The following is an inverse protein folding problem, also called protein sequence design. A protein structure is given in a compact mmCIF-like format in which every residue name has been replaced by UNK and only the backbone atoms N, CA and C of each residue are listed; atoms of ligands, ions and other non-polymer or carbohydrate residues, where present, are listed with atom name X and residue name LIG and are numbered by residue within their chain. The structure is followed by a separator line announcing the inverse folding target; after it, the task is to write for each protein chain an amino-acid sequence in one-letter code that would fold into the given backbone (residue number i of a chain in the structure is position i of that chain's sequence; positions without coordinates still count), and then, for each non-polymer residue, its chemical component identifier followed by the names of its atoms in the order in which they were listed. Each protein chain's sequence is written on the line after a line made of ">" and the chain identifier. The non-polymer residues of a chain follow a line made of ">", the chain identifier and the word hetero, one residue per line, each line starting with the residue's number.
data_IF_483258162703
#
_entry.id   IF_483258162703
#
_cell.length_a   1.000
_cell.length_b   1.000
_cell.length_c   1.000
_cell.angle_alpha   90.00
_cell.angle_beta   90.00
_cell.angle_gamma   90.00
#
_symmetry.space_group_name_H-M   'P 1'
#
loop_
_entity.id
_entity.type
_entity.pdbx_description
1 polymer ?
#
# COMPACT_ATOMS: atom_id res chain seq x y z
N UNK A 1 26.48 -15.72 23.40
CA UNK A 1 26.06 -15.87 21.79
C UNK A 1 25.12 -15.23 21.26
N UNK A 2 24.99 -13.94 20.63
CA UNK A 2 25.05 -12.53 20.07
C UNK A 2 22.91 -12.72 20.03
N UNK A 3 22.53 -12.11 21.11
CA UNK A 3 21.18 -11.69 21.37
C UNK A 3 20.50 -10.83 20.07
N UNK A 4 21.29 -9.88 19.81
CA UNK A 4 21.31 -8.96 18.52
C UNK A 4 20.66 -9.17 17.35
N UNK A 5 21.67 -10.35 17.15
CA UNK A 5 21.25 -11.48 15.98
C UNK A 5 20.19 -12.11 15.75
N UNK A 6 20.31 -13.04 16.65
CA UNK A 6 18.97 -13.59 16.47
C UNK A 6 17.62 -13.04 16.53
N UNK A 7 17.33 -11.76 17.42
CA UNK A 7 16.63 -10.80 17.03
C UNK A 7 16.49 -10.52 15.68
N UNK A 8 17.80 -9.90 15.18
CA UNK A 8 17.70 -9.54 13.66
C UNK A 8 16.63 -10.80 13.17
N UNK A 9 17.42 -11.74 12.80
CA UNK A 9 16.87 -12.90 12.46
C UNK A 9 15.46 -12.88 12.41
N UNK A 10 15.46 -13.24 13.18
CA UNK A 10 13.31 -13.48 14.19
C UNK A 10 12.58 -12.25 13.30
N UNK A 11 12.73 -11.11 13.14
CA UNK A 11 12.61 -9.85 12.68
C UNK A 11 12.52 -9.60 11.20
N UNK A 12 13.34 -10.49 10.49
CA UNK A 12 13.27 -10.39 9.00
C UNK A 12 12.28 -11.82 8.82
N UNK A 13 12.21 -12.75 9.49
CA UNK A 13 11.35 -13.43 8.92
C UNK A 13 10.14 -13.43 9.56
N UNK A 14 9.81 -12.77 10.46
CA UNK A 14 8.30 -12.46 10.38
C UNK A 14 7.97 -10.88 9.58
N UNK A 15 8.48 -10.16 9.02
CA UNK A 15 8.49 -9.41 7.95
C UNK A 15 7.97 -10.30 6.75
N UNK A 16 8.79 -10.98 6.29
CA UNK A 16 8.55 -11.71 5.34
C UNK A 16 7.46 -12.64 5.37
N UNK A 17 6.71 -13.28 6.49
CA UNK A 17 5.70 -13.59 6.85
C UNK A 17 4.38 -12.99 6.66
N UNK A 18 4.53 -11.71 7.05
CA UNK A 18 3.32 -10.44 6.80
C UNK A 18 3.24 -9.74 5.60
N UNK A 19 4.43 -9.38 4.43
CA UNK A 19 4.15 -9.98 3.41
C UNK A 19 3.71 -11.17 2.63
N UNK A 20 4.34 -11.67 2.49
CA UNK A 20 3.90 -13.27 2.19
C UNK A 20 2.29 -13.19 2.30
N UNK A 21 2.24 -13.28 4.10
CA UNK A 21 0.52 -13.34 4.44
C UNK A 21 -0.54 -11.85 3.30
N UNK A 22 0.18 -11.12 3.50
CA UNK A 22 -0.28 -9.90 3.11
C UNK A 22 -0.82 -10.09 1.68
N UNK A 23 -0.29 -10.67 0.65
CA UNK A 23 -0.08 -10.51 -0.69
C UNK A 23 -0.85 -11.54 -0.82
N UNK A 24 -0.52 -12.56 -0.77
CA UNK A 24 -1.81 -13.94 -0.60
C UNK A 24 -2.97 -13.95 -0.65
N UNK A 25 -3.73 -13.63 0.60
CA UNK A 25 -4.58 -13.15 0.89
C UNK A 25 -5.55 -11.92 0.39
N UNK A 26 -4.68 -11.07 -0.09
CA UNK A 26 -5.21 -9.91 -1.13
C UNK A 26 -5.56 -10.35 -2.61
N UNK A 27 -4.69 -11.21 -2.91
CA UNK A 27 -4.45 -11.63 -3.97
C UNK A 27 -5.52 -12.82 -4.55
N UNK A 28 -5.83 -13.45 -3.52
CA UNK A 28 -7.14 -14.58 -3.26
C UNK A 28 -8.34 -14.08 -3.14
N UNK A 29 -8.40 -12.96 -2.21
CA UNK A 29 -9.72 -12.19 -2.48
C UNK A 29 -9.90 -11.53 -3.51
N UNK A 30 -9.33 -10.77 -4.41
CA UNK A 30 -9.51 -9.60 -5.35
C UNK A 30 -9.05 -10.50 -6.58
N UNK A 31 -8.29 -11.23 -6.91
CA UNK A 31 -7.77 -11.94 -8.31
C UNK A 31 -8.98 -11.80 -9.08
N UNK A 32 -10.03 -11.81 -9.15
CA UNK A 32 -11.34 -11.51 -10.37
C UNK A 32 -11.15 -10.14 -10.65
N UNK A 33 -10.28 -9.25 -9.50
CA UNK A 33 -10.49 -7.55 -10.13
C UNK A 33 -9.25 -6.97 -11.37
N UNK A 34 -8.07 -8.23 -11.24
CA UNK A 34 -6.65 -7.92 -11.45
C UNK A 34 -6.37 -9.34 -12.74
N UNK A 35 -5.90 -9.25 -13.92
CA UNK A 35 -5.01 -9.61 -14.93
C UNK A 35 -4.07 -10.70 -14.67
N UNK A 36 -3.77 -11.86 -13.45
CA UNK A 36 -3.16 -12.51 -13.34
C UNK A 36 -3.10 -13.75 -14.04
N UNK A 37 -1.73 -13.78 -15.48
CA UNK A 37 -1.79 -14.98 -16.01
C UNK A 37 -0.50 -16.35 -15.44
N UNK A 38 0.16 -15.95 -14.33
CA UNK A 38 0.97 -16.48 -14.15
C UNK A 38 0.56 -16.95 -12.94
N UNK A 39 0.98 -18.04 -12.86
CA UNK A 39 0.88 -19.39 -11.36
C UNK A 39 1.58 -18.96 -10.32
N UNK A 40 2.86 -18.15 -10.66
CA UNK A 40 4.20 -17.78 -10.22
C UNK A 40 3.79 -16.05 -9.46
N UNK A 41 2.76 -15.69 -9.49
CA UNK A 41 2.89 -14.33 -9.66
C UNK A 41 2.78 -13.98 -8.02
N UNK A 42 2.21 -14.41 -6.90
CA UNK A 42 2.31 -14.12 -5.67
C UNK A 42 3.59 -14.37 -5.15
N UNK A 43 4.60 -15.50 -5.73
CA UNK A 43 6.13 -15.11 -5.64
C UNK A 43 6.72 -14.24 -6.08
N UNK A 44 6.38 -13.47 -6.93
CA UNK A 44 6.87 -12.32 -7.90
C UNK A 44 6.45 -11.04 -7.08
N UNK A 45 4.70 -10.71 -7.03
CA UNK A 45 5.08 -9.83 -5.94
C UNK A 45 5.26 -9.72 -4.61
N UNK A 46 5.74 -10.71 -3.37
CA UNK A 46 6.05 -10.96 -2.74
C UNK A 46 7.33 -10.74 -2.90
N UNK A 47 8.47 -10.89 -3.64
CA UNK A 47 10.02 -10.48 -3.83
C UNK A 47 9.30 -8.84 -3.97
N UNK A 48 8.85 -8.06 -5.30
CA UNK A 48 8.54 -6.81 -5.14
C UNK A 48 8.66 -6.50 -4.51
N UNK A 49 7.88 -6.50 -3.31
CA UNK A 49 7.20 -6.02 -2.40
C UNK A 49 8.89 -5.61 -0.99
N UNK A 50 9.16 -6.58 -1.17
CA UNK A 50 10.14 -6.56 -0.40
C UNK A 50 11.22 -5.99 -0.79
N UNK A 51 11.38 -5.87 -2.02
CA UNK A 51 12.57 -5.25 -3.23
C UNK A 51 12.23 -3.52 -3.14
N UNK A 52 11.27 -3.47 -2.99
CA UNK A 52 10.78 -1.94 -2.94
C UNK A 52 11.31 -1.47 -1.83
N UNK A 53 10.31 -2.01 -0.44
CA UNK A 53 10.99 -1.55 0.66
C UNK A 53 11.99 -1.25 1.64
N UNK A 54 12.63 -2.66 0.60
CA UNK A 54 14.40 -2.64 1.05
C UNK A 54 14.87 -1.81 0.59
N UNK A 55 14.80 -0.92 -0.96
CA UNK A 55 15.43 -0.05 -1.42
C UNK A 55 15.00 1.24 -1.66
N UNK A 56 13.76 1.35 -1.53
CA UNK A 56 13.28 2.45 -0.67
C UNK A 56 13.68 3.04 0.78
N UNK A 57 14.15 1.96 1.53
CA UNK A 57 14.38 2.13 3.00
C UNK A 57 13.28 2.33 3.77
N UNK A 58 12.09 1.95 3.23
CA UNK A 58 10.43 2.11 4.11
C UNK A 58 10.87 1.88 5.43
N UNK A 59 9.86 2.25 6.32
CA UNK A 59 9.38 1.89 8.21
C UNK A 59 8.37 0.52 7.87
N UNK A 60 8.42 0.12 8.71
CA UNK A 60 7.57 -0.64 9.16
C UNK A 60 5.84 -0.08 8.95
N UNK A 61 5.74 1.78 9.69
CA UNK A 61 4.35 2.26 9.07
C UNK A 61 4.36 2.16 7.80
N UNK A 62 5.18 2.99 6.98
CA UNK A 62 4.91 2.64 6.05
C UNK A 62 4.14 1.38 5.33
N UNK A 63 5.29 0.12 5.01
CA UNK A 63 4.23 -1.06 5.01
C UNK A 63 3.05 -0.78 5.10
N UNK A 64 2.94 -0.78 6.56
CA UNK A 64 0.98 -1.04 7.03
C UNK A 64 0.37 0.09 6.09
N UNK A 65 0.93 1.29 6.08
CA UNK A 65 0.04 2.19 5.16
C UNK A 65 -0.25 2.12 3.78
N UNK A 66 0.70 1.16 2.80
CA UNK A 66 1.21 0.72 1.31
C UNK A 66 -0.28 -0.56 1.71
N UNK A 67 -0.57 -1.47 2.78
CA UNK A 67 -1.41 -2.72 2.96
C UNK A 67 -2.89 -1.72 3.47
N UNK A 68 -2.63 -1.28 3.61
CA UNK A 68 -4.26 -0.17 3.63
C UNK A 68 -4.79 0.31 2.55
N UNK A 69 -3.83 1.32 2.05
CA UNK A 69 -4.12 1.88 0.89
C UNK A 69 -4.19 0.55 -0.52
N UNK A 70 -3.66 -0.56 -0.79
CA UNK A 70 -4.04 -1.53 -1.50
C UNK A 70 -5.38 -1.89 -0.91
N UNK A 71 -5.42 -1.88 0.66
CA UNK A 71 -6.73 -2.92 0.66
C UNK A 71 -7.86 -2.02 0.19
N UNK A 72 -7.52 -0.61 0.63
CA UNK A 72 -9.01 0.15 0.25
C UNK A 72 -9.47 0.53 -1.08
N UNK A 73 -8.33 1.06 -1.73
CA UNK A 73 -8.31 1.09 -3.32
C UNK A 73 -9.20 -0.11 -4.00
N UNK A 74 -8.67 -1.60 -3.76
CA UNK A 74 -9.55 -2.75 -4.46
C UNK A 74 -10.63 -3.25 -3.62
N UNK A 75 -11.16 -2.73 -2.58
CA UNK A 75 -12.43 -2.61 -1.86
C UNK A 75 -13.50 -1.52 -2.83
N UNK A 76 -12.72 -0.51 -3.40
CA UNK A 76 -13.75 0.29 -3.92
C UNK A 76 -13.72 -0.12 -5.47
N UNK A 77 -12.75 -1.27 -6.24
CA UNK A 77 -12.66 -1.56 -6.99
C UNK A 77 -14.21 -2.74 -6.96
N UNK A 78 -14.23 -3.66 -5.75
CA UNK A 78 -15.09 -4.69 -5.70
C UNK A 78 -16.20 -4.16 -5.22
N UNK A 79 -16.87 -2.57 -4.80
CA UNK A 79 -18.05 -2.14 -4.86
C UNK A 79 -18.94 -2.32 -6.19
N UNK A 80 -20.01 -3.30 -5.94
CA UNK A 80 -21.05 -3.16 -7.00
C UNK A 80 -21.94 -2.02 -6.85
N UNK A 81 -21.80 -1.13 -5.88
CA UNK A 81 -22.61 0.04 -5.91
C UNK A 81 -22.05 1.01 -7.20
N UNK A 82 -20.60 1.20 -7.26
CA UNK A 82 -20.10 2.19 -8.36
C UNK A 82 -20.00 1.50 -9.91
N UNK A 83 -20.06 0.04 -10.17
CA UNK A 83 -20.15 -0.69 -10.83
C UNK A 83 -18.91 -0.75 -11.64
N UNK A 84 -17.35 0.06 -10.96
CA UNK A 84 -16.28 0.30 -12.20
C UNK A 84 -15.54 -0.18 -11.65
N UNK A 85 -14.64 -1.25 -12.07
CA UNK A 85 -13.54 -1.90 -11.74
C UNK A 85 -11.92 -0.92 -11.89
N UNK A 86 -11.78 0.24 -11.12
CA UNK A 86 -10.93 0.82 -11.53
C UNK A 86 -9.22 0.59 -11.76
N UNK A 87 -9.16 -0.51 -11.58
CA UNK A 87 -7.79 -1.81 -11.82
C UNK A 87 -7.45 -1.34 -13.35
N UNK A 88 -8.81 -1.13 -14.28
CA UNK A 88 -8.90 -1.25 -15.57
C UNK A 88 -8.06 -0.07 -16.17
N UNK A 89 -7.93 1.19 -14.92
CA UNK A 89 -6.89 2.38 -15.50
C UNK A 89 -5.17 2.03 -14.97
N UNK A 90 -4.99 1.02 -14.08
CA UNK A 90 -3.45 0.45 -14.25
C UNK A 90 -3.27 -0.87 -14.91
N UNK A 91 -4.60 -1.13 -16.06
CA UNK A 91 -4.19 -2.32 -16.81
C UNK A 91 -4.13 -3.68 -15.86
N UNK A 92 -5.11 -3.43 -14.97
CA UNK A 92 -5.31 -4.81 -14.06
C UNK A 92 -3.90 -5.07 -13.34
N UNK A 93 -2.98 -4.38 -13.44
CA UNK A 93 -1.47 -4.29 -12.71
C UNK A 93 -1.52 -4.42 -11.51
N UNK A 94 -1.38 -4.87 -10.52
CA UNK A 94 -0.96 -5.31 -9.43
C UNK A 94 0.21 -4.97 -8.91
N UNK A 95 1.11 -5.12 -9.65
CA UNK A 95 2.41 -4.35 -8.80
C UNK A 95 2.47 -2.52 -9.71
N UNK A 96 1.69 -2.52 -10.18
CA UNK A 96 1.27 -0.74 -10.55
C UNK A 96 0.33 -0.14 -9.24
N UNK A 97 -0.23 -1.17 -8.90
CA UNK A 97 -1.07 -0.84 -7.96
C UNK A 97 -0.37 -0.65 -6.62
N UNK A 98 0.90 -1.75 -6.48
CA UNK A 98 1.36 -1.51 -4.80
C UNK A 98 2.66 -0.22 -5.69
N UNK A 99 3.05 0.00 -6.33
CA UNK A 99 3.72 1.16 -6.57
C UNK A 99 3.16 2.20 -6.31
N UNK A 100 2.08 2.83 -6.77
CA UNK A 100 1.17 3.85 -5.86
C UNK A 100 0.76 3.60 -5.62
N UNK A 101 0.78 2.89 -4.19
CA UNK A 101 0.27 3.17 -2.90
C UNK A 101 1.36 2.82 -1.81
N UNK A 102 2.78 2.74 -2.39
CA UNK A 102 4.25 2.93 -1.87
C UNK A 102 4.02 4.69 -1.84
N UNK A 103 4.04 5.33 -3.26
CA UNK A 103 4.03 6.19 -3.61
C UNK A 103 3.41 7.38 -2.40
N UNK A 104 2.24 6.74 -2.23
CA UNK A 104 0.80 7.87 -1.26
C UNK A 104 0.91 7.33 -0.06
N UNK A 105 2.21 6.38 0.54
CA UNK A 105 2.21 5.91 2.02
C UNK A 105 3.31 7.20 2.31
N UNK A 106 3.96 7.70 1.57
CA UNK A 106 5.07 8.74 1.74
C UNK A 106 4.86 10.14 2.49
N UNK A 107 4.52 10.42 3.75
CA UNK A 107 4.29 11.66 4.16
C UNK A 107 4.65 13.05 3.36
N UNK A 108 3.14 13.62 3.37
CA UNK A 108 3.50 15.08 2.81
C UNK A 108 3.11 16.09 3.17
N UNK A 109 2.75 16.20 4.69
CA UNK A 109 2.82 16.74 5.50
C UNK A 109 3.68 18.29 6.34
N UNK A 110 4.20 18.84 5.16
CA UNK A 110 4.61 20.59 5.52
C UNK A 110 3.65 21.46 5.34
N UNK A 111 3.62 22.54 5.87
CA UNK A 111 2.74 23.69 6.00
C UNK A 111 3.20 24.40 4.70
N UNK A 112 4.75 24.37 4.07
CA UNK A 112 5.21 24.71 2.89
C UNK A 112 4.47 24.01 1.80
N UNK A 113 3.96 24.72 0.82
CA UNK A 113 3.29 24.22 -0.46
C UNK A 113 4.38 23.76 -1.13
N UNK A 114 5.59 24.92 -1.47
CA UNK A 114 6.67 24.78 -2.58
C UNK A 114 7.77 23.38 -1.95
N UNK A 115 7.90 22.91 -0.44
CA UNK A 115 8.39 21.39 -0.25
C UNK A 115 7.41 20.73 -0.36
N UNK A 116 6.53 20.93 -0.55
CA UNK A 116 5.13 19.53 -0.56
C UNK A 116 5.47 19.11 -1.94
N UNK A 117 5.46 20.07 -2.97
CA UNK A 117 5.83 19.66 -4.56
C UNK A 117 7.02 18.89 -4.59
N UNK A 118 8.25 19.44 -4.28
CA UNK A 118 9.98 19.00 -3.78
C UNK A 118 9.64 17.74 -3.21
N UNK A 119 9.00 17.44 -2.60
CA UNK A 119 8.97 16.57 -1.58
C UNK A 119 8.08 15.52 -2.90
N UNK A 120 7.23 15.69 -3.10
CA UNK A 120 6.65 14.47 -4.19
C UNK A 120 7.47 14.52 -5.54
N UNK A 121 7.78 15.25 -5.92
CA UNK A 121 8.45 15.03 -7.05
C UNK A 121 10.06 14.32 -6.95
N UNK A 122 10.49 14.19 -6.11
CA UNK A 122 11.65 13.52 -5.58
C UNK A 122 11.58 11.89 -5.23
N UNK A 123 10.36 11.99 -4.84
CA UNK A 123 9.26 10.60 -4.61
C UNK A 123 8.89 9.68 -5.48
N UNK A 124 8.31 10.76 -6.74
CA UNK A 124 8.24 9.48 -7.78
C UNK A 124 9.69 9.52 -9.10
N UNK A 125 10.67 10.12 -8.27
CA UNK A 125 11.55 9.61 -9.13
C UNK A 125 12.38 8.81 -8.43
N UNK A 126 12.16 8.59 -7.13
CA UNK A 126 12.50 7.48 -6.22
C UNK A 126 11.93 6.24 -6.37
N UNK A 127 10.60 5.97 -6.65
CA UNK A 127 10.22 5.16 -7.17
C UNK A 127 10.00 4.73 -8.53
N UNK A 128 10.02 5.35 -9.79
CA UNK A 128 10.31 4.95 -10.96
C UNK A 128 11.92 4.86 -11.32
N UNK A 129 12.66 4.88 -10.26
CA UNK A 129 14.00 4.31 -10.17
C UNK A 129 14.37 2.76 -9.79
N UNK A 130 13.96 3.01 -8.13
CA UNK A 130 13.39 1.15 -7.54
C UNK A 130 12.84 0.49 -8.32
N UNK A 131 12.08 0.93 -9.13
CA UNK A 131 10.40 -0.14 -9.75
C UNK A 131 10.89 -0.62 -11.22
N UNK A 132 11.87 0.63 -11.63
CA UNK A 132 11.99 0.44 -13.42
C UNK A 132 10.63 1.43 -14.45
N UNK A 133 9.47 1.89 -13.42
CA UNK A 133 8.43 2.38 -14.35
C UNK A 133 8.61 3.56 -14.73
N UNK A 134 8.65 4.14 -15.18
CA UNK A 134 8.76 5.31 -16.27
C UNK A 134 8.21 6.23 -15.07
N UNK A 135 8.87 7.62 -15.00
CA UNK A 135 8.64 8.57 -13.88
C UNK A 135 6.50 9.13 -14.26
N UNK A 136 6.17 9.02 -15.59
CA UNK A 136 4.97 8.81 -15.83
C UNK A 136 4.44 8.32 -15.86
N UNK A 137 4.67 7.08 -15.63
CA UNK A 137 3.87 5.80 -15.35
C UNK A 137 3.64 6.09 -13.54
N UNK A 138 4.46 6.07 -13.02
CA UNK A 138 4.43 6.34 -11.70
C UNK A 138 3.51 7.25 -10.88
N UNK A 139 3.79 8.82 -11.97
CA UNK A 139 3.03 9.88 -11.80
C UNK A 139 1.25 9.48 -11.80
N UNK A 140 0.97 8.75 -12.86
CA UNK A 140 -0.33 8.50 -13.52
C UNK A 140 -0.82 7.49 -12.67
N UNK A 141 -0.23 6.54 -12.12
CA UNK A 141 -0.47 5.59 -11.80
C UNK A 141 -1.40 5.90 -10.00
N UNK A 142 -0.50 7.02 -9.19
CA UNK A 142 -0.24 7.46 -8.26
C UNK A 142 -1.68 8.93 -8.27
N UNK A 143 -1.60 9.06 -9.31
CA UNK A 143 -2.96 10.10 -9.52
C UNK A 143 -3.97 9.73 -9.41
N UNK A 144 -4.43 8.57 -10.25
CA UNK A 144 -5.61 7.64 -10.36
C UNK A 144 -6.19 6.91 -9.11
N UNK A 145 -4.80 6.61 -8.16
CA UNK A 145 -5.06 5.91 -6.84
C UNK A 145 -5.59 6.81 -5.83
N UNK A 146 -5.23 8.60 -6.01
CA UNK A 146 -5.29 9.58 -5.51
C UNK A 146 -6.98 10.03 -5.58
N UNK A 147 -6.86 9.80 -6.42
CA UNK A 147 -8.72 10.52 -7.33
C UNK A 147 -9.69 9.88 -6.73
N UNK A 148 -9.79 7.96 -6.80
CA UNK A 148 -10.25 7.47 -6.26
C UNK A 148 -10.45 7.28 -4.83
N UNK A 149 -9.53 7.03 -3.89
CA UNK A 149 -9.61 7.23 -2.80
C UNK A 149 -9.96 8.68 -2.31
N UNK A 150 -9.97 9.74 -2.62
CA UNK A 150 -10.53 11.04 -2.59
C UNK A 150 -11.99 10.70 -2.52
N UNK A 151 -12.29 10.48 -3.67
CA UNK A 151 -13.89 10.37 -3.94
C UNK A 151 -14.84 9.35 -3.15
N UNK A 152 -14.25 8.35 -3.03
CA UNK A 152 -14.93 7.47 -2.47
C UNK A 152 -15.05 7.65 -0.76
N UNK A 153 -13.68 8.47 -0.32
CA UNK A 153 -14.12 8.68 1.51
C UNK A 153 -15.12 10.17 1.21
N UNK A 154 -15.32 10.58 0.67
CA UNK A 154 -16.21 11.53 0.58
C UNK A 154 -17.64 11.52 0.34
N UNK A 155 -17.97 10.13 0.11
CA UNK A 155 -19.63 9.39 -0.25
C UNK A 155 -19.59 9.03 1.21
N UNK A 156 -18.77 8.48 2.22
CA UNK A 156 -18.62 8.44 3.22
C UNK A 156 -18.92 9.26 4.37
N UNK A 157 -18.28 10.57 4.04
CA UNK A 157 -17.93 11.93 5.00
C UNK A 157 -19.00 12.94 4.26
N UNK A 158 -20.29 12.59 4.05
CA UNK A 158 -21.23 13.59 3.47
C UNK A 158 -21.05 14.61 4.92
N UNK A 159 -20.78 14.38 6.01
CA UNK A 159 -21.39 15.48 7.42
C UNK A 159 -20.01 16.51 7.48
N UNK A 160 -19.05 16.88 6.65
CA UNK A 160 -17.80 17.28 6.88
C UNK A 160 -16.89 18.31 6.01
N UNK A 161 -17.47 19.57 5.72
CA UNK A 161 -16.64 20.02 4.44
C UNK A 161 -15.23 20.45 4.46
N UNK A 162 -14.66 19.40 4.51
CA UNK A 162 -13.00 19.34 4.52
C UNK A 162 -12.30 18.45 3.03
N UNK A 163 -11.96 19.03 2.32
CA UNK A 163 -10.90 18.46 1.43
C UNK A 163 -9.57 18.17 1.74
N UNK A 164 -9.20 19.83 2.85
CA UNK A 164 -8.05 20.07 3.47
C UNK A 164 -7.80 19.01 4.13
N UNK A 165 -8.61 18.00 5.11
CA UNK A 165 -8.28 17.23 6.36
C UNK A 165 -7.78 15.90 5.65
N UNK A 166 -8.18 15.26 4.34
CA UNK A 166 -7.34 14.25 3.79
C UNK A 166 -6.38 14.71 3.26
N UNK A 167 -5.78 16.33 2.88
CA UNK A 167 -4.37 16.16 2.43
C UNK A 167 -3.89 16.39 3.21
N UNK A 168 -4.40 16.53 4.92
CA UNK A 168 -3.52 16.81 5.85
C UNK A 168 -2.91 15.75 7.22
N UNK A 169 -4.16 14.99 6.90
CA UNK A 169 -3.86 13.86 7.38
C UNK A 169 -3.68 12.27 6.92
N UNK A 170 -3.67 11.88 5.84
CA UNK A 170 -3.23 11.34 4.87
C UNK A 170 -4.39 10.17 4.63
N UNK A 171 -4.18 9.54 3.38
CA UNK A 171 -4.93 8.22 2.76
C UNK A 171 -5.56 7.07 3.65
N UNK A 172 -5.23 7.21 5.17
CA UNK A 172 -5.38 6.30 6.33
C UNK A 172 -5.33 6.72 7.28
N UNK A 173 -6.51 6.22 7.84
CA UNK A 173 -6.57 7.28 9.07
C UNK A 173 -5.99 6.14 10.53
N UNK A 174 -5.56 6.45 11.58
CA UNK A 174 -4.42 6.09 12.78
C UNK A 174 -5.23 4.36 13.13
N UNK A 175 -6.95 4.87 13.39
CA UNK A 175 -7.75 3.52 13.33
C UNK A 175 -7.61 2.69 12.41
N UNK A 176 -7.37 2.68 11.38
CA UNK A 176 -7.21 1.55 10.14
C UNK A 176 -5.42 0.91 10.24
N UNK A 177 -4.90 1.84 11.03
CA UNK A 177 -3.34 1.37 11.09
C UNK A 177 -3.48 0.45 12.40
N UNK A 178 -4.19 0.38 13.56
CA UNK A 178 -4.38 -0.04 15.05
C UNK A 178 -5.49 -0.74 14.36
N UNK A 179 -6.25 -1.09 13.43
CA UNK A 179 -7.18 -2.37 13.08
C UNK A 179 -6.09 -3.16 12.22
N UNK A 180 -5.10 -2.88 11.52
CA UNK A 180 -4.09 -3.91 11.03
C UNK A 180 -3.46 -4.47 11.86
N UNK A 181 -2.91 -3.80 12.65
CA UNK A 181 -1.93 -4.12 13.82
C UNK A 181 -2.60 -5.13 14.52
N UNK A 182 -3.85 -5.39 15.00
CA UNK A 182 -4.41 -6.05 15.83
C UNK A 182 -4.89 -7.24 14.80
N UNK A 183 -4.83 -7.36 13.34
CA UNK A 183 -4.97 -8.30 12.38
C UNK A 183 -3.99 -8.74 12.58
N UNK A 184 -2.87 -8.12 11.99
CA UNK A 184 -1.61 -9.38 12.18
C UNK A 184 -1.06 -9.50 13.30
N UNK A 185 -1.46 -9.39 14.75
CA UNK A 185 -1.00 -10.03 15.57
C UNK A 185 -1.62 -11.16 15.85
N UNK A 186 -3.26 -11.28 15.96
CA UNK A 186 -3.29 -11.78 15.88
C UNK A 186 -3.34 -13.18 14.93
N UNK A 187 -3.28 -12.99 13.68
CA UNK A 187 -2.52 -13.63 12.38
C UNK A 187 -1.03 -14.80 12.85
N UNK A 188 -0.81 -13.94 13.79
CA UNK A 188 0.97 -13.99 14.11
C UNK A 188 0.74 -14.97 15.47
N UNK A 189 -0.13 -14.93 16.14
CA UNK A 189 -0.37 -15.84 17.32
C UNK A 189 -1.52 -17.05 16.90
N UNK A 190 -1.79 -16.56 15.77
CA UNK A 190 -2.85 -18.03 15.10
C UNK A 190 -1.86 -19.22 14.91
N UNK A 191 -0.84 -18.52 13.19
CA UNK A 191 -0.77 -19.44 12.79
C UNK A 191 1.14 -20.00 13.72
N UNK A 192 1.51 -19.01 14.96
CA UNK A 192 2.64 -19.87 15.24
C UNK A 192 2.17 -20.71 16.75
N UNK A 193 1.01 -20.60 16.82
CA UNK A 193 0.38 -21.01 18.25
C UNK A 193 1.05 -20.34 19.57
N UNK A 194 1.17 -19.14 19.31
CA UNK A 194 1.55 -18.49 20.48
C UNK A 194 0.44 -17.87 21.67
N UNK A 195 -0.19 -18.54 22.79
CA UNK A 195 -0.67 -18.29 23.57
C UNK A 195 -0.51 -16.78 24.07
#
# INVERSE_FOLDING_TARGET
>A
MNSLASRRKQFLVLNRFLISRFIKETLDKYSHLLNIEDDNFDSKAIQFMETVLKRAHSSRLQFKTVCCIVTKFLKCCNDNNTGSNYMKFLRYDFLKLLVAAFVLSVPNRTNDYGQRLITRDHCYALFSRVTGLSLDEVTNCSSILRAVLIHNNLEREQDSLSWTHLREEGYVKTTEIEQFDRASKKTVQECFHLS
#
